data_IF_568302857886
#
_entry.id   IF_568302857886
#
_cell.length_a   1.000
_cell.length_b   1.000
_cell.length_c   1.000
_cell.angle_alpha   90.00
_cell.angle_beta   90.00
_cell.angle_gamma   90.00
#
_symmetry.space_group_name_H-M   'P 1'
#
loop_
_entity.id
_entity.type
_entity.pdbx_description
1 polymer ?
#
# COMPACT_ATOMS: atom_id res chain seq x y z
N UNK A 1 18.10 9.04 -5.67
CA UNK A 1 17.42 8.11 -6.50
C UNK A 1 18.23 6.73 -6.56
N UNK A 2 18.72 6.08 -6.24
CA UNK A 2 19.14 5.28 -6.54
C UNK A 2 18.91 4.18 -5.07
N UNK A 3 19.35 5.12 -3.51
CA UNK A 3 18.93 4.35 -2.56
C UNK A 3 17.27 4.33 -1.82
N UNK A 4 16.55 5.58 -2.49
CA UNK A 4 15.25 5.49 -2.54
C UNK A 4 14.65 4.60 -2.71
N UNK A 5 14.74 3.86 -4.22
CA UNK A 5 13.92 2.92 -5.09
C UNK A 5 15.02 1.88 -4.89
N UNK A 6 15.91 1.45 -4.32
CA UNK A 6 16.22 0.17 -3.58
C UNK A 6 15.38 0.16 -2.03
N UNK A 7 15.29 1.07 -1.12
CA UNK A 7 14.78 0.92 0.21
C UNK A 7 13.15 0.70 0.01
N UNK A 8 12.77 1.57 -1.33
CA UNK A 8 11.12 1.12 -1.15
C UNK A 8 11.21 -0.01 -1.81
N UNK A 9 11.76 -0.65 -2.87
CA UNK A 9 11.43 -1.91 -3.11
C UNK A 9 12.00 -3.15 -1.97
N UNK A 10 12.65 -2.99 -1.16
CA UNK A 10 13.37 -3.65 0.00
C UNK A 10 11.94 -4.31 0.51
N UNK A 11 11.85 -2.96 1.60
CA UNK A 11 10.86 -2.87 2.40
C UNK A 11 9.42 -3.11 1.86
N UNK A 12 8.86 -2.58 0.72
CA UNK A 12 7.58 -2.75 -0.04
C UNK A 12 8.03 -4.67 -0.24
N UNK A 13 8.88 -5.31 -0.66
CA UNK A 13 8.90 -6.77 -0.89
C UNK A 13 8.41 -7.32 0.23
N UNK A 14 9.30 -6.94 1.65
CA UNK A 14 9.48 -7.40 2.32
C UNK A 14 7.83 -7.21 3.73
N UNK A 15 7.24 -6.49 3.05
CA UNK A 15 5.69 -6.05 3.62
C UNK A 15 5.13 -7.20 2.41
N UNK A 16 5.11 -6.49 0.97
CA UNK A 16 4.18 -7.33 0.10
C UNK A 16 3.99 -9.10 -0.02
N UNK A 17 5.17 -9.52 0.25
CA UNK A 17 5.24 -10.95 -0.33
C UNK A 17 5.03 -12.04 0.97
N UNK A 18 5.34 -12.09 2.60
CA UNK A 18 4.14 -12.29 3.73
C UNK A 18 2.67 -12.20 3.99
N UNK A 19 2.52 -10.57 3.48
CA UNK A 19 1.06 -10.33 3.60
C UNK A 19 0.37 -11.33 2.01
N UNK A 20 0.73 -11.43 1.00
CA UNK A 20 -0.27 -11.83 -0.14
C UNK A 20 -0.44 -13.48 0.19
N UNK A 21 1.13 -13.94 0.91
CA UNK A 21 1.50 -15.85 1.02
C UNK A 21 0.10 -15.79 2.29
N UNK A 22 0.08 -15.04 3.27
CA UNK A 22 -0.89 -15.39 4.08
C UNK A 22 -2.24 -15.03 4.15
N UNK A 23 -2.42 -14.00 3.04
CA UNK A 23 -4.06 -14.27 2.07
C UNK A 23 -4.29 -15.40 1.65
N UNK A 24 -3.45 -15.90 0.92
CA UNK A 24 -3.50 -17.25 0.27
C UNK A 24 -3.52 -18.54 0.77
N UNK A 25 -2.64 -18.62 2.24
CA UNK A 25 -2.81 -19.83 3.09
C UNK A 25 -4.21 -19.43 3.60
N UNK A 26 -4.44 -18.49 4.32
CA UNK A 26 -5.81 -17.96 4.83
C UNK A 26 -7.09 -18.23 4.05
N UNK A 27 -7.12 -18.64 2.79
CA UNK A 27 -8.05 -18.42 1.58
C UNK A 27 -8.91 -20.24 1.97
N UNK A 28 -10.09 -20.66 1.36
CA UNK A 28 -9.96 -21.88 1.32
C UNK A 28 -9.30 -22.71 -0.09
N UNK A 29 -9.04 -23.76 0.33
CA UNK A 29 -8.66 -24.63 -1.19
C UNK A 29 -8.77 -24.65 -2.62
N UNK A 30 -10.18 -24.33 -2.52
CA UNK A 30 -11.04 -24.17 -3.76
C UNK A 30 -11.38 -23.03 -4.33
N UNK A 31 -10.83 -21.88 -3.36
CA UNK A 31 -11.32 -20.84 -3.96
C UNK A 31 -10.24 -19.44 -4.04
N UNK A 32 -8.87 -20.26 -3.41
CA UNK A 32 -7.41 -19.63 -3.62
C UNK A 32 -7.51 -18.40 -4.90
N UNK A 33 -7.97 -19.10 -5.92
CA UNK A 33 -7.76 -18.67 -7.52
C UNK A 33 -9.21 -17.10 -7.51
N UNK A 34 -10.13 -16.92 -6.48
CA UNK A 34 -11.11 -16.42 -6.26
C UNK A 34 -10.71 -15.22 -5.74
N UNK A 35 -9.99 -15.09 -4.23
CA UNK A 35 -9.20 -14.74 -3.60
C UNK A 35 -8.00 -13.63 -3.92
N UNK A 36 -7.47 -13.94 -5.10
CA UNK A 36 -6.07 -13.58 -5.66
C UNK A 36 -6.98 -13.04 -7.07
N UNK A 37 -8.36 -13.51 -7.55
CA UNK A 37 -8.99 -12.25 -8.23
C UNK A 37 -9.36 -11.33 -7.52
N UNK A 38 -10.35 -11.34 -6.73
CA UNK A 38 -10.54 -10.16 -5.63
C UNK A 38 -9.67 -9.11 -5.21
N UNK A 39 -8.60 -9.45 -4.67
CA UNK A 39 -7.29 -8.90 -4.47
C UNK A 39 -7.01 -7.92 -5.36
N UNK A 40 -6.70 -8.35 -6.54
CA UNK A 40 -6.34 -7.90 -8.29
C UNK A 40 -7.24 -6.50 -8.05
N UNK A 41 -8.95 -6.76 -8.14
CA UNK A 41 -9.72 -5.85 -8.70
C UNK A 41 -9.63 -5.06 -7.77
N UNK A 42 -9.74 -5.30 -6.09
CA UNK A 42 -9.09 -4.23 -5.13
C UNK A 42 -8.03 -3.38 -5.04
N UNK A 43 -6.92 -3.93 -5.74
CA UNK A 43 -5.63 -3.19 -6.04
C UNK A 43 -6.11 -2.53 -7.10
N UNK A 44 -6.44 -2.87 -8.12
CA UNK A 44 -6.80 -1.74 -9.56
C UNK A 44 -7.87 -0.65 -9.65
N UNK A 45 -8.66 -1.05 -8.25
CA UNK A 45 -9.71 0.31 -7.66
C UNK A 45 -8.86 1.31 -6.86
N UNK A 46 -7.63 0.83 -5.93
CA UNK A 46 -6.94 1.58 -5.08
C UNK A 46 -5.68 2.45 -6.34
N UNK A 47 -5.50 1.31 -7.76
CA UNK A 47 -4.57 2.07 -7.92
C UNK A 47 -5.29 3.48 -9.28
N UNK A 48 -6.24 3.18 -9.21
CA UNK A 48 -7.01 4.24 -10.10
C UNK A 48 -7.34 5.51 -9.67
N UNK A 49 -7.90 4.87 -8.05
CA UNK A 49 -8.68 5.93 -7.07
C UNK A 49 -7.40 6.88 -7.23
N UNK A 50 -6.28 6.26 -6.66
CA UNK A 50 -5.02 6.79 -5.84
C UNK A 50 -4.65 7.65 -6.78
N UNK A 51 -4.18 7.33 -8.33
CA UNK A 51 -4.05 8.31 -9.11
C UNK A 51 -4.73 9.45 -9.16
N UNK A 52 -6.18 9.46 -9.34
CA UNK A 52 -6.61 10.22 -9.10
C UNK A 52 -6.95 11.34 -8.19
N UNK A 53 -6.57 11.01 -6.79
CA UNK A 53 -6.75 11.53 -5.45
C UNK A 53 -5.24 12.17 -5.36
N UNK A 54 -4.48 11.64 -5.89
CA UNK A 54 -2.91 12.43 -5.86
C UNK A 54 -3.06 13.48 -7.17
N UNK A 55 -3.22 13.31 -8.30
CA UNK A 55 -3.14 14.63 -9.25
C UNK A 55 -4.40 15.57 -8.47
N UNK A 56 -5.76 15.35 -7.99
CA UNK A 56 -6.75 16.12 -7.75
C UNK A 56 -5.44 17.36 -6.40
N UNK A 57 -4.98 16.09 -5.66
CA UNK A 57 -4.51 16.88 -4.79
C UNK A 57 -3.57 17.85 -4.96
N UNK A 58 -2.53 17.23 -5.82
CA UNK A 58 -1.06 17.99 -6.46
C UNK A 58 -1.75 19.35 -6.83
N UNK A 59 -3.18 19.19 -7.88
CA UNK A 59 -3.33 20.52 -8.42
C UNK A 59 -4.48 21.55 -7.71
N UNK A 60 -5.13 20.95 -6.19
CA UNK A 60 -5.80 21.94 -5.27
C UNK A 60 -4.68 22.59 -4.68
N UNK A 61 -3.21 21.96 -4.19
CA UNK A 61 -2.59 22.39 -2.95
C UNK A 61 -1.57 23.15 -3.67
N UNK A 62 -1.21 23.20 -5.58
CA UNK A 62 -0.41 23.09 -6.14
C UNK A 62 1.17 22.86 -5.32
N UNK A 63 1.49 22.06 -4.86
CA UNK A 63 2.41 21.05 -4.40
C UNK A 63 3.13 20.46 -5.62
N UNK A 64 4.77 20.11 -5.41
CA UNK A 64 5.16 19.31 -6.26
C UNK A 64 4.96 17.69 -5.31
N UNK A 65 5.78 16.92 -6.30
CA UNK A 65 5.43 15.26 -6.50
C UNK A 65 6.25 14.70 -4.59
N UNK A 66 7.17 15.59 -4.77
CA UNK A 66 7.99 15.19 -3.25
C UNK A 66 7.13 15.79 -1.90
N UNK A 67 6.32 16.44 -2.11
CA UNK A 67 5.74 17.30 -0.81
C UNK A 67 4.42 15.99 -0.95
N UNK A 68 3.91 15.28 -2.10
CA UNK A 68 3.18 14.14 -2.20
C UNK A 68 3.56 12.97 -1.27
N UNK A 69 4.65 12.42 -1.82
CA UNK A 69 5.60 11.43 -1.32
C UNK A 69 5.67 11.30 0.66
N UNK A 70 5.63 12.82 0.72
CA UNK A 70 5.97 13.11 2.45
C UNK A 70 4.67 12.76 2.88
N UNK A 71 3.43 13.30 2.19
CA UNK A 71 2.24 13.29 2.86
C UNK A 71 1.78 11.97 3.25
N UNK A 72 2.21 10.68 1.74
CA UNK A 72 1.79 9.34 2.27
C UNK A 72 2.77 8.86 3.05
N UNK A 73 4.22 9.17 3.19
CA UNK A 73 5.40 8.67 4.19
C UNK A 73 4.88 8.84 5.41
N UNK A 74 4.21 10.33 6.15
CA UNK A 74 3.94 10.60 7.24
C UNK A 74 2.23 9.66 7.53
N UNK A 75 1.57 9.25 6.53
CA UNK A 75 0.15 8.02 6.82
C UNK A 75 0.63 7.30 7.16
N UNK A 76 1.85 6.27 6.33
CA UNK A 76 1.71 4.78 6.25
C UNK A 76 2.46 4.70 7.48
N UNK A 77 3.04 6.18 7.95
CA UNK A 77 3.69 5.86 9.63
C UNK A 77 2.78 5.73 11.15
N UNK A 78 1.98 6.35 10.80
CA UNK A 78 0.64 6.75 11.49
C UNK A 78 0.18 5.08 11.51
N UNK A 79 -0.78 5.00 10.65
CA UNK A 79 -0.96 3.83 10.26
C UNK A 79 0.02 2.61 11.13
N UNK A 80 1.15 2.14 10.67
CA UNK A 80 1.98 1.38 11.25
C UNK A 80 2.22 1.65 12.60
N UNK A 81 2.20 2.49 13.25
CA UNK A 81 2.02 3.14 14.87
C UNK A 81 0.73 2.89 15.54
N UNK A 82 -0.22 3.18 14.56
CA UNK A 82 -1.76 2.48 15.07
C UNK A 82 -1.91 1.23 15.19
N UNK A 83 -1.17 0.62 13.93
CA UNK A 83 -1.54 -1.22 14.03
C UNK A 83 -0.55 -1.92 14.99
N UNK A 84 0.62 -1.18 15.72
CA UNK A 84 1.81 -1.79 16.81
C UNK A 84 0.73 -1.67 17.88
N UNK A 85 0.23 -0.63 17.99
CA UNK A 85 -0.25 0.13 19.09
C UNK A 85 -1.81 -0.55 19.65
N UNK A 86 -2.58 -0.81 18.34
CA UNK A 86 -4.01 -2.20 18.80
C UNK A 86 -3.01 -3.66 18.68
N UNK A 87 -2.35 -3.94 18.68
CA UNK A 87 -1.97 -5.11 18.48
C UNK A 87 -0.62 -5.30 20.42
N UNK A 88 -0.68 -4.18 21.04
CA UNK A 88 -0.40 -4.08 22.65
C UNK A 88 -1.30 -4.06 23.80
N UNK A 89 -2.95 -3.73 23.39
CA UNK A 89 -3.89 -3.93 23.57
C UNK A 89 -4.62 -4.88 23.47
#
# INVERSE_FOLDING_TARGET
>A
MSFDLLAISAFGGLFSVPLQALMQHAAPPDQVARVIAGNNIVNALYMAGGAVTVAAAAKIFDVGVATIFLWIAVICFLNAAYCVGKFKN
#
